data_IF_908369527111
#
_entry.id   IF_908369527111
#
_cell.length_a   1.000
_cell.length_b   1.000
_cell.length_c   1.000
_cell.angle_alpha   90.00
_cell.angle_beta   90.00
_cell.angle_gamma   90.00
#
_symmetry.space_group_name_H-M   'P 1'
#
loop_
_entity.id
_entity.type
_entity.pdbx_description
1 polymer ?
#
# COMPACT_ATOMS: atom_id res chain seq x y z
N UNK A 1 20.40 -27.10 -0.11
CA UNK A 1 21.10 -25.96 -1.25
C UNK A 1 19.35 -24.83 -1.26
N UNK A 2 19.29 -24.39 -0.16
CA UNK A 2 18.36 -23.08 -0.59
C UNK A 2 19.49 -21.97 -0.24
N UNK A 3 19.12 -20.76 -1.70
CA UNK A 3 20.25 -19.86 -1.24
C UNK A 3 20.57 -19.36 -2.79
N UNK A 4 20.81 -20.61 -3.33
CA UNK A 4 21.21 -19.40 -4.80
C UNK A 4 20.19 -19.13 -5.77
N UNK A 5 19.14 -19.08 -5.32
CA UNK A 5 17.72 -18.61 -5.68
C UNK A 5 16.81 -17.68 -5.44
N UNK A 6 16.57 -16.64 -5.85
CA UNK A 6 15.67 -15.37 -5.23
C UNK A 6 14.27 -16.01 -4.67
N UNK A 7 13.55 -16.10 -3.98
CA UNK A 7 12.49 -16.68 -3.37
C UNK A 7 11.31 -15.55 -3.08
N UNK A 8 10.31 -15.32 -4.33
CA UNK A 8 9.04 -14.39 -3.93
C UNK A 8 8.33 -14.70 -3.13
N UNK A 9 8.05 -14.01 -1.62
CA UNK A 9 7.15 -14.15 -0.47
C UNK A 9 5.85 -14.00 -0.38
N UNK A 10 5.03 -14.88 -0.01
CA UNK A 10 3.45 -14.36 -0.36
C UNK A 10 2.74 -13.44 1.05
N UNK A 11 2.71 -12.80 1.33
CA UNK A 11 2.16 -11.59 2.42
C UNK A 11 1.00 -12.52 2.82
N UNK A 12 0.75 -11.72 4.24
CA UNK A 12 -0.54 -12.39 4.69
C UNK A 12 -1.84 -13.22 4.51
N UNK A 13 -2.22 -12.26 3.06
CA UNK A 13 -3.60 -12.57 2.37
C UNK A 13 -2.83 -13.81 1.61
N UNK A 14 -1.65 -14.26 1.49
CA UNK A 14 -1.63 -15.24 0.89
C UNK A 14 -1.14 -14.97 -0.86
N UNK A 15 -1.30 -13.36 -1.16
CA UNK A 15 -0.82 -12.89 -2.32
C UNK A 15 0.79 -12.68 -2.23
N UNK A 16 1.60 -12.71 -3.85
CA UNK A 16 3.01 -12.38 -3.99
C UNK A 16 3.29 -10.93 -4.13
N UNK A 17 2.41 -10.51 -4.12
CA UNK A 17 2.56 -8.83 -4.25
C UNK A 17 1.10 -7.87 -3.62
N UNK A 18 1.75 -7.12 -2.72
CA UNK A 18 1.20 -6.14 -1.42
C UNK A 18 0.50 -4.65 -2.33
N UNK A 19 -0.45 -4.31 -2.52
CA UNK A 19 -1.21 -3.12 -3.44
C UNK A 19 -0.33 -2.00 -2.45
N UNK A 20 0.76 -0.92 -3.31
CA UNK A 20 0.93 0.18 -2.32
C UNK A 20 -0.03 1.41 -1.99
N UNK A 21 -1.14 0.59 -1.05
CA UNK A 21 -2.20 1.63 -0.52
C UNK A 21 -1.92 1.76 1.23
N UNK A 22 -2.21 2.87 1.60
CA UNK A 22 -2.48 2.79 2.78
C UNK A 22 -3.64 4.04 2.80
N UNK A 23 -4.47 3.28 4.54
CA UNK A 23 -5.27 4.61 4.78
C UNK A 23 -5.49 3.94 6.32
N UNK A 24 -5.87 5.53 7.15
CA UNK A 24 -6.29 5.71 8.51
C UNK A 24 -7.73 5.60 7.97
N UNK A 25 -8.38 4.89 9.51
CA UNK A 25 -9.78 4.61 9.66
C UNK A 25 -10.35 5.45 10.47
N UNK A 26 -11.30 6.19 11.21
CA UNK A 26 -11.88 7.11 11.70
C UNK A 26 -11.58 7.00 13.21
N UNK A 27 -11.23 5.33 13.53
CA UNK A 27 -10.94 5.15 14.67
C UNK A 27 -9.44 5.39 14.79
N UNK A 28 -8.25 5.45 14.40
CA UNK A 28 -7.32 5.81 14.23
C UNK A 28 -6.14 4.47 13.90
N UNK A 29 -6.99 3.47 13.27
CA UNK A 29 -6.13 2.55 12.88
C UNK A 29 -5.78 2.97 11.53
N UNK A 30 -4.36 2.02 10.75
CA UNK A 30 -3.67 1.87 10.00
C UNK A 30 -3.84 0.83 9.21
N UNK A 31 -4.62 0.71 8.06
CA UNK A 31 -4.63 -0.40 7.45
C UNK A 31 -3.48 -0.37 6.12
N UNK A 32 -3.22 -1.40 5.90
CA UNK A 32 -2.08 -1.49 4.70
C UNK A 32 -1.65 -2.23 3.21
N UNK A 33 -1.82 -2.21 2.21
CA UNK A 33 -1.96 -3.16 0.93
C UNK A 33 -3.71 -3.24 0.69
N UNK A 34 -4.08 -4.69 0.71
CA UNK A 34 -5.08 -5.33 0.53
C UNK A 34 -6.60 -4.85 1.40
N UNK A 35 -6.67 -4.70 2.64
CA UNK A 35 -7.41 -4.10 3.66
C UNK A 35 -7.87 -2.66 3.24
N UNK A 36 -6.21 -2.05 3.14
CA UNK A 36 -6.61 -0.40 2.53
C UNK A 36 -7.29 -0.01 1.19
N UNK A 37 -7.02 -0.90 0.30
CA UNK A 37 -7.73 -0.87 -1.02
C UNK A 37 -9.16 -1.16 -1.43
N UNK A 38 -9.63 -2.32 -0.51
CA UNK A 38 -10.94 -2.71 -0.37
C UNK A 38 -12.03 -1.70 -0.03
N UNK A 39 -11.60 -0.49 1.01
CA UNK A 39 -11.98 0.10 1.75
C UNK A 39 -11.98 1.87 1.11
N UNK A 40 -11.22 2.03 -0.12
CA UNK A 40 -10.82 3.14 -0.35
C UNK A 40 -12.01 3.70 -1.42
N UNK A 41 -12.82 3.17 -2.28
CA UNK A 41 -14.36 3.89 -2.44
C UNK A 41 -15.43 4.40 -0.94
N UNK A 42 -14.98 3.42 0.03
CA UNK A 42 -16.35 4.32 0.86
C UNK A 42 -15.09 5.07 2.26
N UNK A 43 -14.17 5.44 1.55
CA UNK A 43 -12.87 6.13 2.67
C UNK A 43 -11.76 7.18 1.91
N UNK A 44 -12.48 7.75 0.77
CA UNK A 44 -11.49 8.40 -0.30
C UNK A 44 -10.91 8.98 0.29
N UNK A 45 -10.92 9.84 1.13
CA UNK A 45 -10.15 11.26 1.49
C UNK A 45 -8.90 10.84 2.56
N UNK A 46 -8.79 9.48 3.12
CA UNK A 46 -8.24 9.18 4.15
C UNK A 46 -7.37 7.03 3.73
N UNK A 47 -7.50 7.55 2.15
CA UNK A 47 -6.97 6.62 1.47
C UNK A 47 -6.07 6.97 0.42
N UNK A 48 -4.72 6.35 1.03
CA UNK A 48 -4.11 7.24 -0.38
C UNK A 48 -3.04 6.27 -1.10
N UNK A 49 -2.95 6.43 -2.07
CA UNK A 49 -1.99 5.90 -3.16
C UNK A 49 -1.82 6.41 -4.68
N UNK A 50 -1.10 5.95 -5.13
CA UNK A 50 0.16 6.41 -6.05
C UNK A 50 1.17 6.99 -5.72
N UNK A 51 1.27 7.67 -4.14
CA UNK A 51 2.42 8.43 -3.71
C UNK A 51 3.86 8.32 -3.99
N UNK A 52 4.17 7.07 -4.04
CA UNK A 52 5.32 7.08 -5.31
C UNK A 52 5.57 8.06 -6.09
N UNK A 53 4.47 8.56 -6.72
CA UNK A 53 4.48 9.34 -8.16
C UNK A 53 4.71 10.68 -7.48
N UNK A 54 4.88 11.33 -5.99
CA UNK A 54 4.93 12.40 -5.16
C UNK A 54 6.26 12.76 -5.05
N UNK A 55 6.85 11.52 -3.97
CA UNK A 55 7.99 11.06 -3.49
C UNK A 55 8.71 11.84 -4.39
N UNK A 56 9.70 12.91 -3.28
CA UNK A 56 10.70 13.40 -4.02
C UNK A 56 10.57 14.77 -5.15
N UNK A 57 9.10 14.95 -5.30
CA UNK A 57 8.72 15.67 -6.25
C UNK A 57 8.25 17.23 -5.09
N UNK A 58 8.45 18.40 -5.77
CA UNK A 58 8.07 19.73 -4.76
C UNK A 58 6.64 19.83 -5.15
N UNK A 59 5.92 20.82 -4.57
CA UNK A 59 4.43 21.48 -4.32
C UNK A 59 3.80 21.76 -5.81
N UNK A 60 5.11 22.32 -6.96
CA UNK A 60 4.86 23.47 -7.58
C UNK A 60 5.65 22.48 -8.53
N UNK A 61 5.70 21.14 -8.62
CA UNK A 61 6.47 20.43 -10.08
C UNK A 61 5.02 20.19 -10.51
N UNK A 62 5.26 20.38 -11.88
CA UNK A 62 4.26 20.30 -12.56
C UNK A 62 3.96 18.71 -12.82
#
# INVERSE_FOLDING_TARGET
MEGKQAKVLENAEGARTTPSVVAFTADGERLVGMPAKRQAVTNPNNTFYATKRLIGRRYDDP
#
